data_IF_389442399025
#
_entry.id   IF_389442399025
#
_cell.length_a   1.000
_cell.length_b   1.000
_cell.length_c   1.000
_cell.angle_alpha   90.00
_cell.angle_beta   90.00
_cell.angle_gamma   90.00
#
_symmetry.space_group_name_H-M   'P 1'
#
loop_
_entity.id
_entity.type
_entity.pdbx_description
1 polymer ?
#
# COMPACT_ATOMS: atom_id res chain seq x y z
N UNK A 1 -29.13 -20.39 24.59
CA UNK A 1 -28.52 -19.81 23.33
C UNK A 1 -27.18 -18.83 23.58
N UNK A 2 -25.89 -18.96 22.92
CA UNK A 2 -24.79 -18.61 23.15
C UNK A 2 -24.57 -17.51 22.17
N UNK A 3 -24.39 -16.53 22.32
CA UNK A 3 -23.79 -15.17 21.79
C UNK A 3 -22.56 -15.95 21.20
N UNK A 4 -22.48 -15.89 19.66
CA UNK A 4 -21.14 -16.29 19.09
C UNK A 4 -20.35 -14.41 19.43
N UNK A 5 -19.14 -14.37 19.84
CA UNK A 5 -18.22 -13.61 20.48
C UNK A 5 -17.64 -13.45 18.97
N UNK A 6 -18.18 -12.95 17.56
CA UNK A 6 -16.87 -12.22 16.92
C UNK A 6 -15.90 -11.21 17.25
N UNK A 7 -14.64 -11.76 17.23
CA UNK A 7 -13.87 -11.32 17.92
C UNK A 7 -13.10 -10.29 16.96
N UNK A 8 -13.53 -9.23 17.24
CA UNK A 8 -12.65 -8.27 16.92
C UNK A 8 -11.23 -8.25 16.66
N UNK A 9 -10.62 -8.68 15.44
CA UNK A 9 -8.77 -8.68 15.72
C UNK A 9 -9.06 -7.26 15.08
N UNK A 10 -8.80 -6.12 16.58
CA UNK A 10 -8.12 -5.24 16.50
C UNK A 10 -6.97 -5.47 16.52
N UNK A 11 -5.89 -6.03 15.65
CA UNK A 11 -4.52 -6.38 14.84
C UNK A 11 -3.49 -4.49 15.59
N UNK A 12 -3.83 -4.71 17.04
CA UNK A 12 -2.90 -3.20 17.43
C UNK A 12 -1.60 -3.90 17.27
N UNK A 13 -0.15 -2.95 16.78
CA UNK A 13 0.92 -3.45 16.04
C UNK A 13 1.46 -3.91 18.10
N UNK A 14 2.74 -4.88 17.88
CA UNK A 14 2.91 -5.33 18.70
C UNK A 14 4.09 -4.16 19.89
N UNK A 15 3.58 -3.78 20.75
CA UNK A 15 3.66 -2.39 21.61
C UNK A 15 5.21 -2.11 21.79
N UNK A 16 5.66 -3.29 21.34
CA UNK A 16 7.22 -3.39 21.08
C UNK A 16 7.98 -2.34 19.84
N UNK A 17 7.03 -2.60 18.77
CA UNK A 17 7.62 -2.01 17.46
C UNK A 17 7.26 -0.27 17.54
N UNK A 18 6.42 0.06 18.07
CA UNK A 18 5.88 1.66 18.51
C UNK A 18 7.26 2.17 19.28
N UNK A 19 7.38 1.32 20.16
CA UNK A 19 8.87 1.65 21.46
C UNK A 19 10.11 2.07 20.52
N UNK A 20 10.28 0.51 19.93
CA UNK A 20 11.51 0.18 19.16
C UNK A 20 11.53 1.65 18.50
N UNK A 21 10.54 1.64 16.99
CA UNK A 21 11.03 2.76 16.14
C UNK A 21 10.81 4.17 16.66
N UNK A 22 10.56 4.82 18.06
CA UNK A 22 9.94 5.71 18.56
C UNK A 22 11.67 5.93 19.13
N UNK A 23 12.14 5.23 19.55
CA UNK A 23 13.70 5.61 20.68
C UNK A 23 15.11 5.28 19.04
N UNK A 24 14.43 4.34 17.93
CA UNK A 24 15.82 4.60 16.84
C UNK A 24 15.91 5.84 15.81
N UNK A 25 14.36 6.33 15.67
CA UNK A 25 14.39 7.46 15.10
C UNK A 25 14.40 8.77 16.27
N UNK A 26 14.31 9.04 17.71
CA UNK A 26 14.71 9.70 18.40
C UNK A 26 15.58 10.59 17.85
N UNK A 27 14.96 12.20 18.22
CA UNK A 27 15.67 13.09 17.80
C UNK A 27 15.31 13.66 16.20
N UNK A 28 14.77 12.67 15.41
CA UNK A 28 14.41 13.23 13.62
C UNK A 28 13.09 13.07 13.72
N UNK A 29 12.33 12.13 13.99
CA UNK A 29 10.69 12.10 14.26
C UNK A 29 10.29 11.84 15.50
N UNK A 30 9.11 12.56 15.60
CA UNK A 30 8.07 11.64 17.01
C UNK A 30 7.19 10.78 16.57
N UNK A 31 7.16 9.82 16.68
CA UNK A 31 6.05 8.83 16.69
C UNK A 31 4.65 9.32 17.30
N UNK A 32 3.45 9.41 16.37
CA UNK A 32 2.39 9.46 17.38
C UNK A 32 1.00 8.95 17.36
N UNK A 33 1.17 8.09 16.69
CA UNK A 33 0.46 6.50 16.78
C UNK A 33 0.19 6.11 15.08
N UNK A 34 -0.63 4.91 15.35
CA UNK A 34 -0.65 3.91 13.56
C UNK A 34 -1.63 5.00 13.02
N UNK A 35 -1.33 5.06 11.68
CA UNK A 35 -2.51 5.09 10.52
C UNK A 35 -3.10 4.07 10.37
N UNK A 36 -2.24 2.77 9.89
CA UNK A 36 -2.67 1.67 9.42
C UNK A 36 -1.94 0.45 9.37
N UNK A 37 -2.26 -0.95 9.85
CA UNK A 37 -0.88 -1.97 9.81
C UNK A 37 -1.88 -3.07 8.71
N UNK A 38 -0.74 -3.72 7.90
CA UNK A 38 -1.17 -5.01 7.14
C UNK A 38 -0.13 -5.98 7.05
N UNK A 39 -0.15 -6.84 5.92
CA UNK A 39 1.15 -8.03 5.96
C UNK A 39 2.48 -7.09 5.77
N UNK A 40 2.44 -5.72 4.53
CA UNK A 40 4.00 -5.75 4.08
C UNK A 40 4.49 -4.90 5.66
N UNK A 41 3.62 -4.20 6.74
CA UNK A 41 4.23 -3.51 7.66
C UNK A 41 3.04 -2.49 8.15
N UNK A 42 3.52 -1.78 8.76
CA UNK A 42 2.69 -0.80 9.86
C UNK A 42 3.08 0.38 9.26
N UNK A 43 2.20 1.47 9.22
CA UNK A 43 2.31 3.25 8.72
C UNK A 43 1.99 3.61 9.80
N UNK A 44 2.57 4.85 10.38
CA UNK A 44 2.67 5.62 11.56
C UNK A 44 2.33 6.94 10.99
N UNK A 45 1.84 7.81 11.55
CA UNK A 45 1.56 9.26 11.69
C UNK A 45 2.92 9.48 12.53
N UNK A 46 3.81 10.76 12.27
CA UNK A 46 4.68 11.09 12.88
C UNK A 46 5.08 12.74 12.90
N UNK A 47 6.20 13.14 13.28
CA UNK A 47 6.37 14.54 13.15
C UNK A 47 7.74 14.53 12.79
N UNK A 48 8.06 15.36 11.39
CA UNK A 48 9.30 15.04 11.23
C UNK A 48 9.85 16.77 12.42
N UNK A 49 10.72 16.07 13.12
CA UNK A 49 10.85 17.21 13.98
C UNK A 49 12.12 19.05 13.33
N UNK A 50 12.63 18.07 12.18
CA UNK A 50 13.52 18.95 11.63
C UNK A 50 12.77 20.04 10.74
N UNK A 51 11.57 19.54 10.30
CA UNK A 51 11.05 20.34 9.44
C UNK A 51 9.32 20.79 9.75
N UNK A 52 8.97 20.86 11.04
CA UNK A 52 7.95 20.70 11.95
C UNK A 52 6.58 20.26 10.72
N UNK A 53 6.81 19.58 10.28
CA UNK A 53 5.71 19.15 9.56
C UNK A 53 5.01 17.57 9.53
N UNK A 54 4.02 17.24 9.53
CA UNK A 54 3.62 15.50 9.64
C UNK A 54 3.98 15.19 8.27
N UNK A 55 4.13 13.59 8.81
CA UNK A 55 4.60 12.70 7.50
C UNK A 55 4.22 11.52 8.00
N UNK A 56 4.38 10.50 7.33
CA UNK A 56 3.61 9.18 6.97
C UNK A 56 5.02 7.95 6.93
N UNK A 57 5.44 7.24 8.28
CA UNK A 57 6.55 6.48 8.44
C UNK A 57 5.71 5.17 8.32
N UNK A 58 6.22 4.79 6.70
CA UNK A 58 5.95 3.11 6.69
C UNK A 58 7.29 1.74 6.94
N UNK A 59 7.05 1.21 8.40
CA UNK A 59 7.91 0.14 8.71
C UNK A 59 7.41 -0.83 7.86
N UNK A 60 8.74 -1.86 7.14
CA UNK A 60 8.61 -2.86 6.84
C UNK A 60 8.75 -4.21 7.54
N UNK A 61 7.40 -4.98 7.58
CA UNK A 61 7.41 -6.30 8.65
C UNK A 61 8.72 -6.94 9.03
N UNK A 62 9.62 -6.80 10.02
CA UNK A 62 10.58 -7.65 10.36
C UNK A 62 10.94 -8.70 9.91
N UNK A 63 9.69 -9.42 9.60
CA UNK A 63 9.49 -11.14 9.35
C UNK A 63 10.06 -11.49 7.92
N UNK A 64 9.57 -9.79 7.35
CA UNK A 64 10.05 -9.84 5.75
C UNK A 64 11.52 -9.06 5.28
N UNK A 65 11.87 -8.23 6.05
CA UNK A 65 13.05 -7.49 5.80
C UNK A 65 14.80 -7.74 6.95
N UNK A 66 14.78 -8.49 6.54
CA UNK A 66 15.89 -9.24 7.20
C UNK A 66 17.00 -9.70 6.93
N UNK A 67 17.23 -10.54 5.42
CA UNK A 67 18.36 -11.06 4.38
C UNK A 67 18.97 -9.84 4.03
N UNK A 68 20.36 -9.60 3.52
CA UNK A 68 21.16 -8.73 2.81
C UNK A 68 20.49 -8.31 1.51
N UNK A 69 19.92 -9.07 0.75
CA UNK A 69 19.00 -9.20 -0.87
C UNK A 69 17.91 -8.50 -0.45
N UNK A 70 17.24 -8.15 0.52
CA UNK A 70 15.88 -7.84 0.85
C UNK A 70 16.77 -6.11 1.02
N UNK A 71 17.45 -6.17 1.94
CA UNK A 71 17.83 -4.69 1.91
C UNK A 71 18.21 -3.76 0.96
N UNK A 72 19.55 -5.16 0.31
CA UNK A 72 19.45 -3.81 -1.15
C UNK A 72 18.58 -3.65 -2.18
N UNK A 73 17.60 -4.76 -2.50
CA UNK A 73 16.58 -4.71 -3.27
C UNK A 73 15.58 -2.98 -2.88
N UNK A 74 15.05 -2.86 -1.27
CA UNK A 74 14.89 -1.95 -0.85
C UNK A 74 15.49 -0.98 -1.46
N UNK A 75 16.05 -0.55 -1.06
CA UNK A 75 17.39 0.82 -1.31
C UNK A 75 17.42 1.04 -2.43
N UNK A 76 17.27 0.28 -3.70
CA UNK A 76 17.39 0.35 -5.16
C UNK A 76 15.52 0.66 -5.81
N UNK A 77 14.83 0.24 -5.20
CA UNK A 77 13.45 0.55 -4.93
C UNK A 77 13.14 1.77 -4.24
N UNK A 78 13.71 2.27 -3.26
CA UNK A 78 13.72 3.22 -2.49
C UNK A 78 14.18 4.64 -3.40
N UNK A 79 15.47 4.30 -3.97
CA UNK A 79 15.71 5.35 -5.06
C UNK A 79 14.81 5.45 -6.50
N UNK A 80 14.15 4.26 -6.80
CA UNK A 80 13.19 4.47 -7.74
C UNK A 80 12.42 5.18 -7.59
N UNK A 81 11.17 5.35 -6.56
CA UNK A 81 10.27 5.74 -5.97
C UNK A 81 10.58 7.18 -5.82
N UNK A 82 11.14 7.50 -5.15
CA UNK A 82 12.17 8.62 -4.84
C UNK A 82 11.61 9.90 -5.58
N UNK A 83 11.96 9.10 -6.94
CA UNK A 83 12.03 10.12 -8.10
C UNK A 83 10.82 10.45 -8.86
N UNK A 84 9.54 9.63 -8.50
CA UNK A 84 8.29 10.34 -9.25
C UNK A 84 8.02 11.53 -8.15
N UNK A 85 7.26 12.01 -8.96
CA UNK A 85 6.55 13.68 -8.68
C UNK A 85 5.74 13.75 -9.67
N UNK A 86 4.59 13.12 -9.19
CA UNK A 86 2.61 13.78 -9.88
C UNK A 86 2.58 14.01 -8.49
N UNK A 87 1.09 14.70 -8.70
CA UNK A 87 0.16 15.12 -7.86
C UNK A 87 -0.67 14.23 -7.44
N UNK A 88 -0.44 13.15 -8.08
CA UNK A 88 -1.63 11.71 -7.75
C UNK A 88 -0.92 10.50 -7.12
N UNK A 89 0.47 10.74 -6.58
CA UNK A 89 1.09 9.97 -6.47
C UNK A 89 1.48 10.12 -4.58
N UNK A 90 1.50 9.43 -4.09
CA UNK A 90 2.24 9.55 -2.27
C UNK A 90 3.87 10.05 -2.77
N UNK A 91 4.19 11.01 -2.01
CA UNK A 91 5.53 11.35 -2.38
C UNK A 91 6.88 10.60 -1.73
N UNK A 92 7.27 9.75 -2.09
CA UNK A 92 8.64 8.99 -0.86
C UNK A 92 9.70 10.62 -0.90
N UNK A 93 10.15 10.87 0.65
CA UNK A 93 11.04 11.55 1.23
C UNK A 93 12.19 10.95 1.42
N UNK A 94 12.42 10.61 2.20
CA UNK A 94 13.35 9.53 2.71
C UNK A 94 13.01 7.60 2.59
N UNK A 95 14.45 7.29 2.85
CA UNK A 95 14.10 5.93 3.21
C UNK A 95 15.47 5.20 3.54
N UNK A 96 14.94 4.48 5.21
CA UNK A 96 16.18 4.29 5.45
C UNK A 96 16.00 3.21 6.48
N UNK A 97 17.20 2.92 7.36
CA UNK A 97 16.88 1.18 8.07
C UNK A 97 17.50 1.79 9.57
N UNK A 98 16.72 1.98 10.74
CA UNK A 98 17.19 2.17 12.09
C UNK A 98 16.52 1.17 13.03
N UNK A 99 17.34 -0.13 13.39
CA UNK A 99 17.62 -0.65 15.18
C UNK A 99 16.91 -1.87 14.14
N UNK A 100 17.59 -2.26 12.85
CA UNK A 100 17.76 -3.69 11.78
C UNK A 100 15.87 -3.34 11.13
N UNK A 101 15.25 -2.31 11.29
CA UNK A 101 14.18 -2.02 10.98
C UNK A 101 14.19 -1.05 9.61
N UNK A 102 13.71 -1.33 8.53
CA UNK A 102 13.64 -0.82 7.18
C UNK A 102 12.23 -0.11 7.24
N UNK A 103 12.37 1.16 6.55
CA UNK A 103 11.72 2.26 6.54
C UNK A 103 11.58 3.12 5.72
N UNK A 104 10.26 3.59 5.57
CA UNK A 104 10.00 4.98 4.43
C UNK A 104 9.22 5.80 5.25
N UNK A 105 9.78 7.39 4.74
CA UNK A 105 9.34 8.68 4.77
C UNK A 105 8.81 9.26 3.92
N UNK A 106 7.25 9.26 3.99
CA UNK A 106 6.31 9.61 2.69
C UNK A 106 5.56 10.63 3.33
N UNK A 107 4.80 11.36 2.74
CA UNK A 107 3.56 12.55 2.31
C UNK A 107 2.36 11.82 3.24
N UNK A 108 2.42 13.10 4.15
CA UNK A 108 0.98 12.63 5.12
C UNK A 108 0.19 12.84 4.42
N UNK A 109 -1.18 12.27 4.08
CA UNK A 109 -2.35 12.65 3.08
C UNK A 109 -3.33 12.70 4.44
N UNK A 110 -4.01 13.82 4.46
CA UNK A 110 -5.00 14.08 5.68
C UNK A 110 -6.53 13.50 4.87
N UNK A 111 -6.84 12.41 5.01
CA UNK A 111 -7.60 12.03 4.41
C UNK A 111 -8.17 10.42 5.27
N UNK A 112 -8.91 9.44 4.20
CA UNK A 112 -9.34 8.48 4.32
C UNK A 112 -8.52 7.54 3.36
N UNK A 113 -8.81 6.01 3.32
CA UNK A 113 -8.44 5.25 2.17
C UNK A 113 -9.92 5.41 1.18
N UNK A 114 -9.75 5.30 0.23
CA UNK A 114 -10.65 4.61 -0.94
C UNK A 114 -11.43 3.25 -0.02
N UNK A 115 -10.55 2.19 0.76
CA UNK A 115 -11.18 1.21 1.01
C UNK A 115 -12.02 1.58 2.23
N UNK A 116 -11.51 2.43 3.33
CA UNK A 116 -12.10 2.85 4.32
C UNK A 116 -13.86 3.88 3.38
N UNK A 117 -13.79 4.13 2.98
CA UNK A 117 -14.57 5.19 1.50
C UNK A 117 -15.72 4.36 1.60
N UNK A 118 -14.96 3.10 0.69
CA UNK A 118 -15.89 2.03 0.04
C UNK A 118 -16.47 1.12 1.39
N UNK A 119 -15.98 1.20 2.60
CA UNK A 119 -16.69 0.27 3.57
C UNK A 119 -18.15 0.91 3.75
N UNK A 120 -17.76 2.93 4.37
CA UNK A 120 -18.82 3.29 4.68
C UNK A 120 -20.18 3.57 3.65
N UNK A 121 -20.04 3.74 2.49
CA UNK A 121 -20.82 4.28 1.73
C UNK A 121 -21.11 2.94 0.56
N UNK A 122 -20.48 1.88 0.54
CA UNK A 122 -20.68 0.31 -0.50
C UNK A 122 -20.45 1.30 -1.85
N UNK A 123 -21.18 1.96 -2.38
CA UNK A 123 -21.21 2.67 -3.44
C UNK A 123 -20.52 3.97 -3.78
N UNK A 124 -19.89 4.54 -4.81
CA UNK A 124 -19.64 5.88 -5.39
C UNK A 124 -20.32 6.63 -5.95
N UNK A 125 -20.43 7.87 -6.25
CA UNK A 125 -21.16 8.27 -7.10
C UNK A 125 -20.53 8.23 -8.01
N UNK A 126 -21.05 8.49 -9.32
CA UNK A 126 -20.44 8.17 -10.75
C UNK A 126 -19.35 9.29 -11.24
N UNK A 127 -19.83 9.97 -10.85
CA UNK A 127 -18.57 11.75 -10.95
C UNK A 127 -17.67 11.01 -10.45
N UNK A 128 -17.71 10.93 -9.04
CA UNK A 128 -16.23 10.70 -7.70
C UNK A 128 -15.81 9.65 -8.55
N UNK A 129 -16.07 8.64 -9.20
CA UNK A 129 -15.59 7.15 -9.59
C UNK A 129 -14.84 7.28 -10.17
N UNK A 130 -15.25 8.32 -11.39
CA UNK A 130 -14.92 8.92 -12.41
C UNK A 130 -13.66 10.10 -12.39
N UNK A 131 -13.61 10.68 -11.38
CA UNK A 131 -12.62 11.54 -10.75
C UNK A 131 -11.61 10.67 -10.25
N UNK A 132 -11.92 9.85 -9.20
CA UNK A 132 -10.95 9.06 -8.68
C UNK A 132 -9.89 8.19 -9.95
N UNK A 133 -11.00 7.51 -10.82
CA UNK A 133 -10.14 6.65 -11.58
C UNK A 133 -9.62 7.27 -12.77
N UNK A 134 -9.52 8.57 -12.84
CA UNK A 134 -8.77 9.83 -13.71
C UNK A 134 -7.58 10.25 -13.02
N UNK A 135 -7.78 9.98 -11.55
CA UNK A 135 -6.81 10.53 -10.75
C UNK A 135 -5.63 9.85 -10.66
N UNK A 136 -6.17 8.62 -10.48
CA UNK A 136 -5.47 6.98 -10.72
C UNK A 136 -4.44 6.79 -11.69
N UNK A 137 -5.39 6.92 -12.72
CA UNK A 137 -4.61 6.68 -14.52
C UNK A 137 -3.78 8.03 -14.55
N UNK A 138 -3.92 8.91 -14.38
CA UNK A 138 -2.66 9.46 -14.45
C UNK A 138 -1.56 9.40 -13.95
N UNK A 139 -1.63 9.21 -12.54
CA UNK A 139 -0.64 8.45 -11.70
C UNK A 139 -0.07 7.24 -12.17
N UNK A 140 -0.52 6.43 -12.44
CA UNK A 140 -0.32 4.99 -13.60
C UNK A 140 0.79 5.48 -14.89
N UNK A 141 -0.05 6.54 -15.72
CA UNK A 141 0.73 6.75 -16.75
C UNK A 141 2.48 7.65 -16.62
N UNK A 142 2.22 8.11 -15.66
CA UNK A 142 3.49 8.60 -14.89
C UNK A 142 4.61 7.98 -14.75
N UNK A 143 4.33 6.99 -13.82
CA UNK A 143 4.78 5.74 -12.86
C UNK A 143 5.35 5.24 -14.31
N UNK A 144 4.25 4.46 -15.47
CA UNK A 144 5.17 3.38 -16.43
C UNK A 144 5.70 4.19 -17.45
N UNK A 145 5.31 5.49 -17.89
CA UNK A 145 6.35 6.80 -18.42
C UNK A 145 8.20 6.47 -17.96
N UNK A 146 8.01 6.45 -16.53
CA UNK A 146 9.25 6.45 -15.60
C UNK A 146 9.44 4.44 -15.54
N UNK A 147 9.50 3.53 -16.38
CA UNK A 147 9.45 2.36 -16.46
C UNK A 147 8.93 1.58 -14.89
N UNK A 148 8.40 2.61 -14.14
CA UNK A 148 8.09 2.15 -12.83
C UNK A 148 6.34 0.94 -12.56
N UNK A 149 5.93 -0.24 -12.40
CA UNK A 149 5.08 -0.60 -12.25
C UNK A 149 4.38 -0.93 -10.86
N UNK A 150 3.40 -0.55 -10.62
CA UNK A 150 3.10 -0.96 -9.17
C UNK A 150 2.61 -1.94 -8.98
N UNK A 151 2.17 -2.64 -9.20
CA UNK A 151 1.76 -4.00 -8.46
C UNK A 151 0.87 -4.57 -8.08
N UNK A 152 0.59 -3.58 -6.58
CA UNK A 152 -0.93 -3.74 -6.09
C UNK A 152 -1.45 -2.69 -6.24
N UNK A 153 -2.21 -2.16 -6.57
CA UNK A 153 -2.99 -1.27 -7.06
C UNK A 153 -4.51 -1.69 -6.41
N UNK A 154 -4.86 -1.36 -5.46
CA UNK A 154 -6.22 -1.47 -4.15
C UNK A 154 -6.59 -0.42 -3.76
N UNK A 155 -7.63 -0.68 -3.30
CA UNK A 155 -8.40 0.57 -2.41
C UNK A 155 -7.93 0.90 -1.09
N UNK A 156 -7.22 0.31 -0.45
CA UNK A 156 -6.12 0.16 0.69
C UNK A 156 -5.10 1.02 0.13
N UNK A 157 -4.38 1.02 -1.12
CA UNK A 157 -3.90 2.07 -1.58
C UNK A 157 -3.86 3.91 -2.06
N UNK A 158 -4.96 3.45 -2.10
CA UNK A 158 -5.62 4.97 -3.09
C UNK A 158 -6.15 5.57 -1.56
N UNK A 159 -5.63 7.02 -1.48
CA UNK A 159 -5.51 7.81 -0.18
C UNK A 159 -6.89 8.97 -0.93
N UNK A 160 -7.40 9.18 -0.08
CA UNK A 160 -8.24 10.43 -0.57
C UNK A 160 -8.18 11.73 0.32
N UNK A 161 -7.37 12.36 -0.71
CA UNK A 161 -7.01 13.72 0.13
C UNK A 161 -8.46 14.57 0.53
N UNK A 162 -8.44 15.05 1.66
CA UNK A 162 -9.47 16.05 2.22
C UNK A 162 -8.94 17.09 1.87
N UNK A 163 -8.01 17.89 1.71
CA UNK A 163 -7.80 19.38 1.11
C UNK A 163 -8.14 19.44 -0.02
N UNK A 164 -7.68 18.54 -0.91
CA UNK A 164 -7.67 18.83 -2.15
C UNK A 164 -8.67 18.25 -3.54
N UNK A 165 -9.15 17.08 -2.36
CA UNK A 165 -10.18 16.45 -2.96
C UNK A 165 -9.60 15.81 -3.93
N UNK A 166 -8.30 15.25 -4.37
CA UNK A 166 -7.55 14.33 -5.21
C UNK A 166 -7.58 12.86 -4.64
N UNK A 167 -7.67 11.91 -5.58
CA UNK A 167 -6.97 10.30 -4.84
C UNK A 167 -5.44 10.46 -5.18
N UNK A 168 -4.97 9.87 -4.41
CA UNK A 168 -3.46 9.85 -4.66
C UNK A 168 -3.11 8.29 -4.27
N UNK A 169 -2.23 7.42 -5.27
CA UNK A 169 -1.55 6.22 -5.26
C UNK A 169 -0.38 6.69 -4.22
N UNK A 170 -0.59 5.29 -3.03
CA UNK A 170 0.58 4.99 -2.06
C UNK A 170 1.19 3.82 -2.67
N UNK A 171 1.85 4.04 -1.82
CA UNK A 171 2.80 2.12 -1.73
C UNK A 171 3.65 1.77 -3.45
N UNK A 172 4.18 2.49 -4.34
CA UNK A 172 4.55 2.03 -4.92
C UNK A 172 5.76 1.48 -5.13
N UNK A 173 6.37 0.30 -5.80
CA UNK A 173 7.69 -0.71 -5.61
C UNK A 173 7.81 -1.26 -4.19
N UNK A 174 7.01 -0.72 -3.15
CA UNK A 174 6.91 -1.62 -1.58
C UNK A 174 7.09 -3.08 -2.13
N UNK A 175 5.72 -3.82 -2.31
CA UNK A 175 5.90 -4.95 -2.50
C UNK A 175 7.17 -5.81 -3.44
N UNK A 176 7.68 -4.51 -4.64
CA UNK A 176 8.99 -5.32 -5.06
C UNK A 176 10.33 -5.15 -4.27
N UNK A 177 10.42 -4.36 -3.38
CA UNK A 177 11.33 -4.43 -2.92
C UNK A 177 11.37 -5.77 -1.96
N UNK A 178 10.36 -6.07 -1.16
CA UNK A 178 10.09 -7.24 -0.41
C UNK A 178 9.98 -8.53 -1.00
N UNK A 179 9.21 -8.65 -1.74
CA UNK A 179 9.04 -9.80 -2.90
C UNK A 179 9.72 -10.02 -3.86
N UNK A 180 10.70 -9.53 -4.62
CA UNK A 180 11.34 -9.51 -5.22
C UNK A 180 10.97 -9.42 -6.80
N UNK A 181 11.24 -10.29 -7.78
CA UNK A 181 10.12 -10.75 -8.81
C UNK A 181 9.05 -11.75 -8.90
N UNK A 182 9.78 -12.49 -7.91
CA UNK A 182 9.09 -13.91 -7.48
C UNK A 182 7.93 -13.68 -6.03
N UNK A 183 6.83 -13.11 -6.31
CA UNK A 183 5.76 -13.35 -5.41
C UNK A 183 5.54 -15.04 -4.27
N UNK A 184 6.30 -15.52 -4.80
CA UNK A 184 6.41 -16.71 -4.26
C UNK A 184 7.16 -16.33 -3.15
N UNK A 185 7.10 -16.26 -1.64
CA UNK A 185 8.04 -16.57 -0.90
C UNK A 185 7.98 -17.83 0.03
N UNK A 186 9.18 -18.54 -0.10
CA UNK A 186 9.43 -19.49 0.43
C UNK A 186 8.53 -20.06 1.45
N UNK A 187 7.79 -19.04 2.43
CA UNK A 187 6.73 -19.85 2.79
C UNK A 187 5.27 -19.93 2.21
N UNK A 188 5.36 -19.77 1.39
CA UNK A 188 3.95 -19.79 1.16
C UNK A 188 3.06 -18.33 0.91
N UNK A 189 3.75 -17.11 1.38
CA UNK A 189 2.40 -16.02 1.37
C UNK A 189 2.56 -15.49 0.62
N UNK A 190 1.19 -15.48 -0.01
CA UNK A 190 0.67 -14.86 -1.20
C UNK A 190 0.83 -12.73 -1.40
N UNK A 191 1.93 -12.18 -1.78
CA UNK A 191 1.92 -11.28 -1.34
C UNK A 191 0.74 -10.58 -1.82
N UNK A 192 0.27 -9.27 -1.46
CA UNK A 192 -0.96 -8.43 -2.09
C UNK A 192 -2.53 -9.50 -1.64
N UNK A 193 -3.27 -8.47 -1.75
CA UNK A 193 -4.71 -8.68 -1.73
C UNK A 193 -5.47 -9.76 -3.06
N UNK A 194 -5.43 -10.57 -3.24
CA UNK A 194 -5.84 -11.95 -4.40
C UNK A 194 -6.84 -10.92 -5.56
N UNK A 195 -7.93 -10.40 -4.54
CA UNK A 195 -9.24 -9.90 -5.41
C UNK A 195 -8.64 -8.80 -6.62
N UNK A 196 -7.69 -8.28 -6.16
CA UNK A 196 -6.99 -6.93 -7.66
C UNK A 196 -6.14 -7.30 -8.27
N UNK A 197 -5.22 -8.71 -8.05
CA UNK A 197 -3.91 -8.90 -9.05
C UNK A 197 -5.46 -9.41 -10.48
N UNK A 198 -4.29 -8.81 -11.74
CA UNK A 198 -4.13 -9.73 -12.74
C UNK A 198 -3.71 -10.85 -12.84
N UNK A 199 -4.59 -11.50 -13.91
CA UNK A 199 -4.59 -13.21 -14.14
C UNK A 199 -3.13 -13.07 -14.17
N UNK A 200 -1.93 -12.61 -15.17
CA UNK A 200 -0.77 -12.96 -15.20
C UNK A 200 0.11 -13.21 -13.80
N UNK A 201 -0.65 -11.86 -12.70
CA UNK A 201 0.29 -11.87 -11.60
C UNK A 201 -0.78 -13.66 -10.63
N UNK A 202 -1.58 -13.37 -10.57
CA UNK A 202 -2.74 -14.98 -10.46
C UNK A 202 -1.68 -16.22 -10.67
N UNK A 203 -1.12 -16.06 -12.00
CA UNK A 203 -0.53 -17.22 -12.57
C UNK A 203 0.53 -17.11 -12.31
N UNK A 204 1.38 -16.29 -11.62
CA UNK A 204 2.87 -16.10 -11.23
C UNK A 204 3.67 -15.46 -12.33
N UNK A 205 3.29 -14.93 -12.99
CA UNK A 205 4.55 -14.31 -14.53
C UNK A 205 5.20 -13.45 -14.05
N UNK A 206 6.89 -13.63 -14.23
CA UNK A 206 7.79 -12.82 -13.56
C UNK A 206 8.10 -11.59 -14.39
N UNK A 207 7.33 -11.71 -15.60
CA UNK A 207 7.41 -10.18 -16.26
C UNK A 207 6.09 -9.17 -16.17
N UNK A 208 6.00 -8.28 -15.84
CA UNK A 208 4.18 -7.63 -15.12
C UNK A 208 4.90 -6.32 -15.84
N UNK A 209 4.02 -5.49 -16.66
CA UNK A 209 3.77 -4.64 -17.23
C UNK A 209 2.80 -3.74 -16.55
N UNK A 210 2.70 -2.70 -17.09
CA UNK A 210 1.63 -1.36 -16.79
C UNK A 210 0.24 -1.52 -16.74
N UNK A 211 0.06 -2.49 -18.07
CA UNK A 211 -1.57 -3.78 -17.78
C UNK A 211 -1.97 -4.73 -16.89
N UNK A 212 -1.29 -4.75 -15.88
CA UNK A 212 -1.32 -5.48 -14.74
C UNK A 212 -2.03 -4.24 -13.81
N UNK A 213 -1.48 -3.12 -13.79
CA UNK A 213 -2.10 -2.38 -12.77
C UNK A 213 -2.88 -1.31 -13.43
N UNK A 214 -3.54 -1.47 -14.79
CA UNK A 214 -4.54 -0.86 -15.39
C UNK A 214 -5.96 -1.79 -15.29
N UNK A 215 -5.54 -3.53 -15.37
CA UNK A 215 -6.67 -4.73 -14.68
C UNK A 215 -7.55 -4.25 -13.50
N UNK A 216 -6.23 -4.00 -12.23
CA UNK A 216 -6.76 -3.47 -11.11
C UNK A 216 -7.35 -2.20 -11.17
N UNK A 217 -7.38 -1.57 -11.79
CA UNK A 217 -7.61 0.13 -11.73
C UNK A 217 -9.29 0.02 -12.01
N UNK A 218 -9.81 -1.14 -13.29
CA UNK A 218 -10.42 -1.85 -13.60
C UNK A 218 -11.58 -2.28 -12.84
N UNK A 219 -10.86 -2.94 -11.57
CA UNK A 219 -11.41 -4.21 -10.61
C UNK A 219 -11.90 -2.82 -9.45
N UNK A 220 -11.03 -1.58 -9.18
CA UNK A 220 -11.46 -0.71 -8.37
C UNK A 220 -12.06 0.24 -9.00
N UNK A 221 -12.36 0.64 -10.55
CA UNK A 221 -14.01 1.02 -10.60
C UNK A 221 -14.98 0.21 -10.94
N UNK A 222 -15.17 -0.98 -11.06
CA UNK A 222 -16.17 -1.84 -10.50
C UNK A 222 -16.85 -1.65 -9.60
N UNK A 223 -15.89 -1.74 -8.39
CA UNK A 223 -16.24 -2.46 -6.61
C UNK A 223 -16.98 -1.17 -6.66
N UNK A 224 -16.62 0.15 -7.07
CA UNK A 224 -16.58 1.60 -6.79
C UNK A 224 -18.18 1.77 -6.95
N UNK A 225 -18.74 1.31 -8.35
CA UNK A 225 -20.03 1.60 -8.69
C UNK A 225 -20.73 0.26 -8.73
N UNK A 226 -20.46 -0.80 -8.32
CA UNK A 226 -21.26 -2.00 -7.74
C UNK A 226 -21.26 -1.96 -6.46
N UNK A 227 -21.02 -1.41 -5.62
CA UNK A 227 -20.33 -1.76 -4.11
C UNK A 227 -20.18 -3.13 -3.63
N UNK A 228 -19.76 -3.81 -4.69
CA UNK A 228 -19.37 -5.19 -4.52
C UNK A 228 -17.70 -6.05 -5.67
N UNK A 229 -16.87 -6.41 -4.78
CA UNK A 229 -15.87 -6.79 -5.40
C UNK A 229 -15.87 -7.51 -6.52
N UNK A 230 -15.08 -6.97 -7.96
CA UNK A 230 -15.88 -7.98 -9.27
C UNK A 230 -15.22 -9.30 -9.07
N UNK A 231 -14.15 -10.05 -8.30
CA UNK A 231 -13.57 -10.93 -8.00
C UNK A 231 -13.16 -11.88 -6.53
N UNK A 232 -14.43 -12.11 -5.85
CA UNK A 232 -14.92 -12.86 -4.75
C UNK A 232 -14.86 -14.27 -4.81
N UNK A 233 -14.23 -14.96 -3.58
CA UNK A 233 -13.89 -16.36 -3.31
C UNK A 233 -13.92 -16.94 -1.91
N UNK A 234 -13.96 -17.75 -1.48
CA UNK A 234 -14.26 -18.26 0.23
C UNK A 234 -12.14 -17.91 0.01
N UNK A 235 -11.59 -18.40 -0.42
CA UNK A 235 -9.98 -18.55 -0.47
C UNK A 235 -8.91 -17.79 -1.19
N UNK A 236 -7.82 -17.59 -0.90
CA UNK A 236 -7.10 -16.55 -1.96
C UNK A 236 -7.06 -17.47 -3.76
N UNK A 237 -6.72 -19.31 -3.11
CA UNK A 237 -6.38 -19.74 -4.45
C UNK A 237 -7.84 -20.17 -5.41
N UNK A 238 -9.16 -20.15 -4.74
CA UNK A 238 -10.20 -20.08 -5.50
C UNK A 238 -10.35 -18.36 -6.21
N UNK A 239 -9.96 -17.38 -5.58
CA UNK A 239 -9.62 -16.24 -6.09
C UNK A 239 -9.30 -16.06 -7.48
N UNK A 240 -7.74 -16.71 -7.50
CA UNK A 240 -6.93 -17.03 -8.25
C UNK A 240 -7.16 -17.02 -9.57
N UNK A 241 -8.32 -18.52 -9.29
CA UNK A 241 -8.70 -19.03 -10.40
C UNK A 241 -9.79 -18.42 -11.17
N UNK A 242 -10.54 -17.44 -10.37
CA UNK A 242 -11.51 -16.49 -10.68
C UNK A 242 -10.91 -15.57 -12.30
N UNK A 243 -9.67 -15.22 -11.95
CA UNK A 243 -8.66 -14.26 -12.93
C UNK A 243 -8.41 -14.78 -14.19
#
# INVERSE_FOLDING_TARGET
>A
MPRDNLMEMTDAPPPDLLTRLGTALAGQYRIERVLGQGGMGTVFLALDLTLDRPVAIKVISPEVGTSPEIRQRFAQEAKTVARLRQPNIVAVYSAGEADGLLYFVMEYVPGESLRDRLTRERRIPVDDAVRILCDLALALDYAHGASVVHRDVKPENVLLDRESGRAMLADFGVARAVAGDSRLTGAGFVLGSPRYMSPEQASGESSLDGRSDLYSLGLIGYEMLSGEPAVDAPTAASIRVKH
#
